data_IF_320575677225
#
_entry.id   IF_320575677225
#
_cell.length_a   1.000
_cell.length_b   1.000
_cell.length_c   1.000
_cell.angle_alpha   90.00
_cell.angle_beta   90.00
_cell.angle_gamma   90.00
#
_symmetry.space_group_name_H-M   'P 1'
#
loop_
_entity.id
_entity.type
_entity.pdbx_description
1 polymer ?
#
# COMPACT_ATOMS: atom_id res chain seq x y z
N UNK A 1 9.80 -15.03 -1.71
CA UNK A 1 8.41 -14.53 -1.85
C UNK A 1 7.82 -13.53 -0.69
N UNK A 2 7.56 -12.87 -1.13
CA UNK A 2 6.91 -11.86 -0.36
C UNK A 2 6.10 -12.45 0.43
N UNK A 3 5.52 -12.58 1.37
CA UNK A 3 4.30 -13.43 1.78
C UNK A 3 3.15 -12.49 1.65
N UNK A 4 2.32 -12.66 0.43
CA UNK A 4 1.09 -12.27 0.11
C UNK A 4 0.41 -12.12 1.73
N UNK A 5 0.34 -12.54 2.35
CA UNK A 5 -0.33 -12.86 4.11
C UNK A 5 0.34 -11.10 4.27
N UNK A 6 1.50 -11.29 4.20
CA UNK A 6 1.99 -10.11 5.08
C UNK A 6 2.04 -8.78 4.14
N UNK A 7 1.82 -9.12 2.66
CA UNK A 7 1.95 -7.73 1.98
C UNK A 7 0.19 -7.14 2.32
N UNK A 8 -0.77 -7.88 2.40
CA UNK A 8 -2.15 -7.89 2.92
C UNK A 8 -2.58 -7.14 3.81
N UNK A 9 -2.23 -7.63 5.08
CA UNK A 9 -2.03 -7.11 6.34
C UNK A 9 -1.16 -5.88 6.40
N UNK A 10 0.32 -5.80 5.82
CA UNK A 10 0.70 -4.43 5.87
C UNK A 10 -0.10 -3.14 4.86
N UNK A 11 -0.81 -3.51 3.69
CA UNK A 11 -1.58 -2.49 2.74
C UNK A 11 -2.72 -2.22 3.83
N UNK A 12 -3.34 -3.13 4.71
CA UNK A 12 -4.57 -2.87 5.17
C UNK A 12 -4.72 -1.94 6.71
N UNK A 13 -3.08 -1.32 6.51
CA UNK A 13 -2.60 -0.91 8.29
C UNK A 13 -2.59 0.46 7.77
N UNK A 14 -1.89 1.20 6.92
CA UNK A 14 -0.99 2.48 6.58
C UNK A 14 -2.39 3.38 5.60
N UNK A 15 -4.03 3.19 5.17
CA UNK A 15 -4.45 3.74 5.06
C UNK A 15 -5.11 5.13 6.05
N UNK A 16 -4.79 6.16 6.01
CA UNK A 16 -5.77 7.10 5.89
C UNK A 16 -7.30 7.08 6.43
N UNK A 17 -8.23 6.70 7.77
CA UNK A 17 -9.40 6.32 7.39
C UNK A 17 -10.32 7.73 6.53
N UNK A 18 -10.22 7.53 4.97
CA UNK A 18 -10.95 8.38 4.49
C UNK A 18 -12.34 7.68 4.60
N UNK A 19 -13.32 8.23 4.73
CA UNK A 19 -14.87 7.20 4.36
C UNK A 19 -14.60 6.98 3.00
N UNK A 20 -15.72 5.99 2.27
CA UNK A 20 -15.92 5.70 1.14
C UNK A 20 -15.92 6.87 0.10
N UNK A 21 -14.95 6.85 -0.45
CA UNK A 21 -15.00 8.22 -1.95
C UNK A 21 -15.46 7.87 -3.54
N UNK A 22 -16.00 9.11 -3.82
CA UNK A 22 -16.54 8.65 -5.15
C UNK A 22 -15.27 8.76 -6.35
N UNK A 23 -14.63 8.06 -7.27
CA UNK A 23 -13.63 8.45 -7.81
C UNK A 23 -13.98 8.77 -9.55
N UNK A 24 -13.76 9.74 -10.14
CA UNK A 24 -13.90 10.24 -11.53
C UNK A 24 -12.51 9.86 -12.38
N UNK A 25 -12.70 8.90 -13.33
CA UNK A 25 -11.51 8.53 -14.52
C UNK A 25 -11.13 9.70 -15.16
N UNK A 26 -9.79 10.23 -15.35
CA UNK A 26 -9.13 10.64 -15.53
C UNK A 26 -9.06 10.79 -16.97
N UNK A 27 -9.02 9.80 -17.77
CA UNK A 27 -8.71 9.36 -19.17
C UNK A 27 -9.47 7.94 -19.50
N UNK A 28 -9.41 7.82 -20.89
CA UNK A 28 -9.92 6.34 -20.99
C UNK A 28 -8.83 5.82 -20.88
N UNK A 29 -9.03 4.38 -19.83
CA UNK A 29 -8.06 3.38 -19.37
C UNK A 29 -8.12 2.07 -20.11
N UNK A 30 -7.73 1.21 -20.94
CA UNK A 30 -8.36 0.31 -21.67
C UNK A 30 -6.96 -0.63 -21.48
N UNK A 31 -7.53 -2.05 -21.59
CA UNK A 31 -6.34 -2.97 -20.55
C UNK A 31 -5.68 -2.88 -22.68
N UNK A 32 -4.35 -3.37 -22.69
CA UNK A 32 -3.85 -3.85 -23.81
C UNK A 32 -4.50 -5.14 -24.24
N UNK A 33 -4.89 -6.23 -23.51
CA UNK A 33 -5.75 -7.30 -23.94
C UNK A 33 -6.76 -7.58 -22.90
N UNK A 34 -7.85 -7.45 -23.62
CA UNK A 34 -9.40 -7.39 -23.03
C UNK A 34 -9.84 -8.55 -22.53
N UNK A 35 -9.24 -9.70 -23.26
CA UNK A 35 -9.71 -11.26 -23.25
C UNK A 35 -8.98 -12.14 -22.15
N UNK A 36 -7.68 -11.44 -21.52
CA UNK A 36 -6.74 -12.05 -20.89
C UNK A 36 -7.24 -11.36 -19.51
N UNK A 37 -7.00 -12.40 -18.41
CA UNK A 37 -7.28 -12.30 -17.23
C UNK A 37 -5.82 -11.43 -16.60
N UNK A 38 -4.55 -11.48 -17.14
CA UNK A 38 -3.05 -11.18 -16.48
C UNK A 38 -3.14 -9.69 -17.35
N UNK A 39 -3.19 -8.92 -17.13
CA UNK A 39 -3.26 -7.90 -17.86
C UNK A 39 -3.80 -6.71 -16.31
N UNK A 40 -2.51 -5.73 -16.11
CA UNK A 40 -2.91 -4.44 -15.14
C UNK A 40 -2.89 -3.01 -16.07
N UNK A 41 -3.37 -2.14 -15.86
CA UNK A 41 -3.54 -1.36 -16.31
C UNK A 41 -3.77 0.02 -15.39
N UNK A 42 -2.66 0.87 -15.40
CA UNK A 42 -2.45 2.04 -14.37
C UNK A 42 -3.91 3.06 -14.68
N UNK A 43 -4.14 3.81 -13.44
CA UNK A 43 -4.89 4.12 -13.73
C UNK A 43 -5.23 5.58 -12.77
N UNK A 44 -5.98 6.86 -13.18
CA UNK A 44 -5.68 8.09 -12.47
C UNK A 44 -7.00 8.24 -12.07
N UNK A 45 -7.23 8.96 -11.18
CA UNK A 45 -8.84 9.62 -11.32
C UNK A 45 -8.75 10.79 -10.14
N UNK A 46 -10.24 11.32 -10.16
CA UNK A 46 -9.99 12.52 -9.42
C UNK A 46 -11.26 12.48 -8.22
N UNK A 47 -11.80 13.27 -7.52
CA UNK A 47 -12.57 13.37 -6.84
C UNK A 47 -12.92 14.51 -7.40
N UNK A 48 -14.60 15.32 -6.86
CA UNK A 48 -15.43 15.96 -7.26
C UNK A 48 -15.20 17.55 -7.53
N UNK A 49 -15.47 18.04 -8.22
CA UNK A 49 -14.82 19.39 -8.22
C UNK A 49 -14.50 20.28 -6.87
N UNK A 50 -15.81 20.07 -6.65
CA UNK A 50 -16.64 20.70 -5.28
C UNK A 50 -16.13 20.30 -4.05
N UNK A 51 -15.13 19.45 -4.03
CA UNK A 51 -14.40 18.98 -2.71
C UNK A 51 -12.85 19.50 -2.12
N UNK A 52 -12.53 19.42 -1.33
CA UNK A 52 -11.17 20.21 -0.56
C UNK A 52 -9.98 19.30 -1.74
N UNK A 53 -10.34 17.83 -1.67
CA UNK A 53 -9.30 17.30 -2.36
C UNK A 53 -9.46 16.91 -4.42
N UNK A 54 -10.45 17.95 -4.86
CA UNK A 54 -10.28 18.04 -5.70
C UNK A 54 -9.29 18.23 -6.99
N UNK A 55 -8.01 18.44 -6.43
CA UNK A 55 -6.70 19.00 -6.82
C UNK A 55 -5.95 17.85 -7.26
N UNK A 56 -6.28 16.32 -5.58
CA UNK A 56 -5.62 15.35 -5.70
C UNK A 56 -5.99 14.52 -6.72
N UNK A 57 -4.72 13.78 -7.43
CA UNK A 57 -4.92 12.56 -8.11
C UNK A 57 -4.65 10.95 -7.40
N UNK A 58 -5.22 10.45 -7.75
CA UNK A 58 -5.40 9.20 -7.00
C UNK A 58 -5.11 7.94 -8.08
N UNK A 59 -4.25 7.20 -7.61
CA UNK A 59 -3.42 6.63 -8.68
C UNK A 59 -3.93 5.37 -8.08
N UNK A 60 -3.75 4.22 -8.93
CA UNK A 60 -4.01 2.57 -8.65
C UNK A 60 -4.00 2.04 -9.86
N UNK A 61 -4.36 0.45 -10.22
CA UNK A 61 -4.21 -0.47 -10.93
C UNK A 61 -5.40 -0.65 -11.68
N UNK A 62 -6.24 -0.98 -12.31
CA UNK A 62 -7.17 -1.66 -13.22
C UNK A 62 -6.57 -2.76 -13.21
N UNK A 63 -7.62 -3.90 -12.89
CA UNK A 63 -7.17 -5.76 -13.00
C UNK A 63 -7.97 -6.16 -13.11
N UNK A 64 -8.17 -7.20 -14.26
CA UNK A 64 -9.64 -8.24 -14.35
C UNK A 64 -9.98 -9.17 -13.06
N UNK A 65 -11.02 -9.48 -13.37
CA UNK A 65 -10.97 -10.57 -11.80
C UNK A 65 -12.01 -11.90 -12.46
N UNK A 66 -11.82 -12.72 -12.21
CA UNK A 66 -12.29 -14.16 -12.76
C UNK A 66 -13.23 -14.63 -11.30
N UNK A 67 -14.97 -14.74 -11.04
CA UNK A 67 -15.02 -15.83 -10.72
C UNK A 67 -14.53 -16.89 -10.18
N UNK A 68 -14.10 -17.25 -8.74
CA UNK A 68 -14.03 -18.67 -8.45
C UNK A 68 -14.82 -19.01 -7.60
N UNK A 69 -16.17 -18.06 -7.21
CA UNK A 69 -16.55 -18.63 -5.85
C UNK A 69 -17.98 -18.97 -6.54
N UNK A 70 -18.97 -19.68 -5.76
CA UNK A 70 -20.83 -19.79 -6.37
C UNK A 70 -21.07 -18.34 -6.25
N UNK A 71 -22.21 -17.71 -7.07
CA UNK A 71 -22.92 -16.83 -7.08
C UNK A 71 -24.08 -17.10 -6.75
N UNK A 72 -24.92 -17.09 -5.68
CA UNK A 72 -26.68 -16.97 -5.56
C UNK A 72 -27.03 -15.82 -5.98
N UNK A 73 -28.33 -16.11 -7.19
CA UNK A 73 -29.10 -15.19 -7.49
C UNK A 73 -29.97 -15.69 -7.35
N UNK A 74 -31.01 -14.47 -6.43
CA UNK A 74 -31.93 -14.80 -6.36
C UNK A 74 -33.64 -13.98 -7.07
N UNK A 75 -33.89 -14.48 -7.93
CA UNK A 75 -35.19 -14.20 -8.59
C UNK A 75 -36.41 -14.30 -8.44
N UNK A 76 -36.92 -13.33 -7.39
CA UNK A 76 -38.08 -13.97 -6.65
C UNK A 76 -37.90 -14.76 -5.71
N UNK A 77 -38.84 -15.80 -5.58
CA UNK A 77 -38.73 -17.24 -4.63
C UNK A 77 -37.59 -18.38 -5.69
N UNK A 78 -36.90 -18.16 -6.68
CA UNK A 78 -36.17 -18.78 -7.42
C UNK A 78 -34.81 -18.82 -6.94
N UNK A 79 -34.12 -19.63 -6.59
CA UNK A 79 -33.04 -19.38 -6.26
C UNK A 79 -32.09 -20.57 -7.30
N UNK A 80 -31.32 -19.32 -7.92
CA UNK A 80 -30.17 -20.05 -9.06
C UNK A 80 -28.77 -20.01 -8.54
N UNK A 81 -27.99 -20.54 -8.36
CA UNK A 81 -26.97 -20.95 -8.47
C UNK A 81 -25.55 -21.14 -9.19
N UNK A 82 -25.27 -20.23 -9.44
CA UNK A 82 -24.05 -19.87 -10.73
C UNK A 82 -23.20 -20.47 -10.43
N UNK A 83 -22.34 -21.39 -11.18
CA UNK A 83 -20.92 -22.30 -10.43
C UNK A 83 -19.88 -21.30 -11.14
N UNK A 84 -18.55 -21.72 -10.52
CA UNK A 84 -17.49 -20.88 -10.37
C UNK A 84 -17.01 -20.93 -11.96
N UNK A 85 -16.65 -19.50 -12.41
CA UNK A 85 -15.80 -19.66 -13.61
C UNK A 85 -14.59 -18.74 -13.47
N UNK A 86 -13.74 -19.55 -13.38
CA UNK A 86 -12.37 -18.88 -12.97
C UNK A 86 -11.54 -18.34 -14.40
N UNK A 87 -12.01 -19.24 -15.46
CA UNK A 87 -11.20 -18.90 -16.75
C UNK A 87 -11.93 -17.95 -17.26
N UNK A 88 -12.70 -17.02 -16.94
CA UNK A 88 -13.50 -16.06 -17.74
C UNK A 88 -13.67 -14.77 -16.49
N UNK A 89 -13.11 -13.86 -17.53
CA UNK A 89 -13.14 -12.49 -16.77
C UNK A 89 -14.61 -11.99 -16.15
N UNK A 90 -15.19 -12.09 -15.46
CA UNK A 90 -16.47 -11.27 -14.34
C UNK A 90 -16.27 -9.87 -14.34
N UNK A 91 -15.27 -8.99 -14.04
CA UNK A 91 -15.49 -7.70 -13.88
C UNK A 91 -13.94 -7.04 -14.24
N UNK A 92 -14.08 -5.60 -13.56
CA UNK A 92 -12.89 -4.93 -13.47
C UNK A 92 -12.40 -4.84 -11.86
N UNK A 93 -11.48 -5.11 -11.32
CA UNK A 93 -11.22 -4.69 -9.64
C UNK A 93 -10.68 -3.51 -9.79
N UNK A 94 -9.97 -2.39 -8.97
CA UNK A 94 -9.97 -1.01 -8.97
C UNK A 94 -9.20 -0.98 -7.87
N UNK A 95 -7.44 -0.95 -7.53
CA UNK A 95 -7.21 -1.07 -6.53
C UNK A 95 -6.47 0.68 -6.16
N UNK A 96 -6.47 1.29 -5.66
CA UNK A 96 -5.97 2.88 -5.17
C UNK A 96 -4.80 2.86 -4.18
N UNK A 97 -4.16 2.97 -4.28
CA UNK A 97 -3.13 3.16 -3.55
C UNK A 97 -2.22 4.06 -3.28
N UNK A 98 -2.06 5.32 -3.64
CA UNK A 98 -1.94 6.36 -4.05
C UNK A 98 -2.40 7.68 -3.81
N UNK A 99 -2.29 8.36 -3.32
CA UNK A 99 -2.89 9.86 -3.38
C UNK A 99 -2.07 11.16 -3.42
N UNK A 100 -1.82 12.17 -4.57
CA UNK A 100 -1.02 12.82 -5.00
C UNK A 100 -1.75 14.21 -5.07
N UNK A 101 -1.11 15.11 -4.00
CA UNK A 101 -1.91 16.56 -4.03
C UNK A 101 -0.80 17.42 -4.05
N UNK A 102 -1.27 18.71 -4.97
CA UNK A 102 -0.20 19.54 -5.04
C UNK A 102 0.14 20.36 -4.23
N UNK A 103 1.57 20.46 -4.22
CA UNK A 103 2.68 20.83 -2.78
C UNK A 103 2.50 20.35 -1.52
N UNK A 104 2.02 18.57 -0.98
CA UNK A 104 2.06 18.08 -0.53
C UNK A 104 3.12 16.43 -0.85
N UNK A 105 3.56 16.02 -0.10
CA UNK A 105 3.60 14.78 -0.09
C UNK A 105 2.89 13.69 -0.55
N UNK A 106 2.97 12.68 -1.25
CA UNK A 106 2.35 11.40 -1.71
C UNK A 106 2.09 10.87 -0.39
N UNK A 107 0.70 11.13 -0.57
CA UNK A 107 -0.11 10.00 0.59
C UNK A 107 -0.11 8.55 0.26
N UNK A 108 0.16 7.50 1.33
CA UNK A 108 -0.43 5.91 0.97
C UNK A 108 -1.65 6.09 1.22
N UNK A 109 -2.60 5.43 0.44
CA UNK A 109 -3.97 5.37 1.31
C UNK A 109 -4.18 3.77 0.18
N UNK A 110 -5.38 2.79 0.89
CA UNK A 110 -5.61 1.76 0.24
C UNK A 110 -6.72 1.60 0.10
N UNK A 111 -8.30 1.72 -1.15
CA UNK A 111 -8.83 1.82 -1.45
C UNK A 111 -9.37 0.47 -2.34
N UNK A 112 -10.96 -0.08 -2.91
CA UNK A 112 -10.73 -1.01 -3.61
C UNK A 112 -12.28 -0.59 -4.07
N UNK A 113 -12.46 -0.44 -5.63
CA UNK A 113 -13.82 -1.19 -6.13
C UNK A 113 -13.54 -1.96 -6.93
N UNK A 114 -15.23 -2.65 -7.94
CA UNK A 114 -14.98 -3.54 -8.66
C UNK A 114 -16.79 -2.56 -9.31
N UNK A 115 -16.19 -3.15 -10.59
CA UNK A 115 -17.30 -3.25 -11.88
C UNK A 115 -17.44 -4.32 -12.67
N UNK A 116 -18.46 -5.27 -12.42
CA UNK A 116 -19.09 -6.18 -12.86
C UNK A 116 -19.59 -6.16 -14.04
N UNK A 117 -18.74 -7.23 -15.05
CA UNK A 117 -19.52 -6.97 -16.52
C UNK A 117 -18.48 -6.05 -17.58
N UNK A 118 -17.73 -5.59 -16.79
CA UNK A 118 -17.05 -4.72 -17.47
C UNK A 118 -15.72 -5.02 -18.60
N UNK A 119 -16.11 -4.71 -20.00
CA UNK A 119 -15.58 -5.25 -20.89
C UNK A 119 -13.54 -4.53 -20.71
N UNK A 120 -13.15 -4.30 -19.64
CA UNK A 120 -11.90 -4.17 -19.33
C UNK A 120 -11.33 -2.89 -20.06
N UNK A 121 -12.51 -1.90 -20.38
CA UNK A 121 -12.68 -0.45 -20.59
C UNK A 121 -12.81 0.27 -19.00
N UNK A 122 -12.82 1.47 -18.98
CA UNK A 122 -12.69 2.57 -17.99
C UNK A 122 -12.97 3.69 -18.81
N UNK A 123 -14.16 4.01 -19.23
CA UNK A 123 -13.81 5.41 -19.98
C UNK A 123 -13.91 7.07 -19.32
N UNK A 124 -13.27 8.11 -19.71
CA UNK A 124 -13.12 9.03 -18.95
C UNK A 124 -14.60 9.78 -18.52
N UNK A 125 -14.22 10.24 -17.37
CA UNK A 125 -15.65 11.20 -16.28
C UNK A 125 -16.35 9.81 -15.71
N UNK A 126 -16.59 8.17 -15.88
CA UNK A 126 -16.64 7.32 -15.26
C UNK A 126 -16.16 7.47 -14.00
N UNK A 127 -17.01 7.05 -12.90
CA UNK A 127 -17.05 6.84 -11.65
C UNK A 127 -17.30 5.38 -10.87
N UNK A 128 -16.87 5.44 -9.64
CA UNK A 128 -17.00 4.55 -8.61
C UNK A 128 -17.21 4.82 -7.44
N UNK A 129 -17.79 3.92 -6.55
CA UNK A 129 -17.45 4.18 -5.15
C UNK A 129 -16.04 3.81 -4.95
N UNK A 130 -15.25 3.92 -4.18
CA UNK A 130 -14.16 3.47 -3.54
C UNK A 130 -13.78 3.10 -2.69
N UNK A 131 -13.68 1.95 -1.87
CA UNK A 131 -14.23 1.56 -0.28
C UNK A 131 -12.74 1.19 -0.01
N UNK A 132 -12.53 1.97 1.53
CA UNK A 132 -12.09 1.40 3.04
C UNK A 132 -12.31 -0.29 3.47
N UNK A 133 -11.20 -0.57 3.23
CA UNK A 133 -10.78 -2.35 3.84
C UNK A 133 -10.80 -2.37 5.17
N UNK A 134 -9.83 -1.09 5.86
CA UNK A 134 -9.16 -1.00 6.78
C UNK A 134 -10.03 -1.81 7.68
N UNK A 135 -10.95 -1.25 8.21
CA UNK A 135 -12.24 -1.85 8.95
C UNK A 135 -13.05 -2.62 8.63
N UNK A 136 -13.21 -3.00 7.81
CA UNK A 136 -13.86 -4.42 7.43
C UNK A 136 -13.43 -5.95 7.43
N UNK A 137 -14.35 -6.45 8.45
CA UNK A 137 -14.19 -7.80 8.89
C UNK A 137 -13.54 -8.76 7.46
N UNK A 138 -13.08 -9.88 7.31
CA UNK A 138 -12.66 -10.68 6.58
C UNK A 138 -14.06 -11.37 5.61
N UNK A 139 -15.09 -11.37 5.96
CA UNK A 139 -16.02 -12.22 5.67
C UNK A 139 -16.95 -11.52 4.78
N UNK A 140 -16.92 -9.91 4.73
CA UNK A 140 -17.26 -8.69 3.81
C UNK A 140 -16.62 -8.26 3.25
N UNK A 141 -15.13 -8.64 3.04
CA UNK A 141 -14.11 -8.31 1.96
C UNK A 141 -14.50 -8.53 0.78
N UNK A 142 -14.38 -7.89 -0.67
CA UNK A 142 -14.84 -8.25 -1.57
C UNK A 142 -13.54 -9.37 -2.12
N UNK A 143 -15.07 -10.92 -2.27
CA UNK A 143 -14.30 -12.57 -2.53
C UNK A 143 -12.93 -12.16 -3.78
N UNK A 144 -12.82 -11.55 -4.66
CA UNK A 144 -11.93 -11.01 -5.75
C UNK A 144 -10.79 -10.64 -5.37
N UNK A 145 -10.56 -10.21 -4.23
CA UNK A 145 -9.18 -9.16 -3.63
C UNK A 145 -8.36 -10.48 -3.82
N UNK A 146 -8.35 -11.25 -2.85
CA UNK A 146 -7.60 -12.35 -2.66
C UNK A 146 -6.66 -12.93 -4.12
N UNK A 147 -7.52 -12.79 -4.92
CA UNK A 147 -7.13 -13.35 -6.53
C UNK A 147 -6.17 -12.47 -7.37
N UNK A 148 -6.61 -11.12 -6.65
CA UNK A 148 -6.45 -10.04 -7.52
C UNK A 148 -5.07 -9.73 -7.12
N UNK A 149 -5.06 -9.77 -6.24
CA UNK A 149 -3.35 -9.24 -5.41
C UNK A 149 -2.22 -10.30 -5.53
N UNK A 150 -2.63 -11.70 -5.07
CA UNK A 150 -1.94 -12.56 -5.99
C UNK A 150 -1.67 -12.47 -7.40
N UNK A 151 -2.48 -11.73 -8.23
CA UNK A 151 -2.19 -11.50 -9.93
C UNK A 151 -1.07 -10.35 -9.72
N UNK A 152 -1.30 -9.80 -9.12
CA UNK A 152 -0.50 -8.28 -9.13
C UNK A 152 0.62 -8.86 -9.02
N UNK A 153 0.94 -9.10 -7.90
CA UNK A 153 2.56 -9.99 -7.59
C UNK A 153 2.95 -10.69 -8.44
N UNK A 154 2.26 -11.39 -9.40
CA UNK A 154 2.70 -12.76 -10.52
C UNK A 154 2.99 -11.53 -11.91
N UNK A 155 2.43 -10.33 -11.64
CA UNK A 155 2.04 -9.28 -13.03
C UNK A 155 3.58 -8.53 -12.54
N UNK A 156 4.02 -8.17 -11.30
CA UNK A 156 5.01 -7.35 -11.34
C UNK A 156 6.30 -7.87 -11.54
N UNK A 157 6.25 -8.97 -11.62
CA UNK A 157 7.38 -9.79 -12.31
C UNK A 157 7.94 -9.10 -13.93
N UNK A 158 6.95 -8.84 -14.49
CA UNK A 158 7.07 -8.48 -15.78
C UNK A 158 6.31 -6.87 -16.38
N UNK A 159 5.93 -6.36 -15.45
CA UNK A 159 4.81 -5.61 -15.67
C UNK A 159 5.11 -4.37 -14.74
N UNK A 160 5.56 -3.50 -15.57
CA UNK A 160 6.70 -2.27 -14.40
C UNK A 160 5.38 -0.90 -13.55
N UNK A 161 4.24 -1.10 -14.42
CA UNK A 161 2.84 -0.17 -13.46
C UNK A 161 2.83 -1.58 -12.61
N UNK A 162 2.03 -2.72 -12.26
CA UNK A 162 2.37 -3.71 -11.26
C UNK A 162 3.62 -3.31 -10.38
N UNK A 163 4.88 -3.41 -10.65
CA UNK A 163 5.68 -3.36 -9.83
C UNK A 163 5.92 -2.21 -9.54
N UNK A 164 5.69 -1.09 -10.21
CA UNK A 164 5.70 0.42 -9.36
C UNK A 164 4.48 0.53 -7.94
N UNK A 165 2.86 -0.45 -8.28
CA UNK A 165 2.45 -0.34 -7.47
C UNK A 165 2.57 -1.05 -6.18
N UNK A 166 3.15 -2.50 -6.42
CA UNK A 166 3.66 -3.00 -5.28
C UNK A 166 4.91 -1.99 -4.53
N UNK A 167 5.57 -1.64 -5.32
CA UNK A 167 7.70 -1.22 -4.73
C UNK A 167 6.49 0.16 -4.03
N UNK A 168 5.76 0.80 -4.42
CA UNK A 168 5.09 2.14 -3.59
C UNK A 168 4.42 1.66 -1.88
N UNK A 169 3.45 0.72 -2.21
CA UNK A 169 2.40 -0.04 -1.15
C UNK A 169 3.96 -0.54 -0.67
N UNK A 170 4.74 -1.49 -0.54
CA UNK A 170 5.84 -1.97 0.17
C UNK A 170 6.48 -0.69 0.74
N UNK A 171 6.84 0.76 0.09
CA UNK A 171 8.07 1.62 0.96
C UNK A 171 6.75 2.54 1.50
N UNK A 172 5.84 2.57 1.74
CA UNK A 172 4.75 3.02 2.34
C UNK A 172 4.77 2.13 3.84
N UNK A 173 4.40 0.68 3.97
CA UNK A 173 4.70 -0.35 4.64
C UNK A 173 5.49 -0.17 5.69
N UNK A 174 6.65 -0.03 5.05
CA UNK A 174 7.96 0.17 5.83
C UNK A 174 8.01 1.35 6.69
N UNK A 175 7.57 2.63 5.79
CA UNK A 175 7.29 3.70 6.76
C UNK A 175 7.26 3.90 7.60
N UNK A 176 5.74 3.41 7.82
CA UNK A 176 4.73 2.86 8.79
C UNK A 176 4.96 2.45 10.12
N UNK A 177 5.44 1.52 9.77
CA UNK A 177 5.84 0.71 10.29
C UNK A 177 6.89 0.98 11.40
N UNK A 178 7.91 1.72 11.04
CA UNK A 178 9.27 2.58 11.28
C UNK A 178 8.63 3.84 12.68
N UNK A 179 8.02 4.36 12.16
CA UNK A 179 6.67 5.05 12.35
C UNK A 179 6.01 4.81 13.93
N UNK A 180 5.66 3.62 14.05
CA UNK A 180 4.80 2.71 15.22
C UNK A 180 6.31 2.29 16.28
N UNK A 181 7.02 1.95 15.33
CA UNK A 181 8.64 1.91 16.39
C UNK A 181 8.85 2.61 17.36
N UNK A 182 9.01 3.85 16.90
CA UNK A 182 9.73 4.87 17.79
C UNK A 182 10.72 5.56 17.68
N UNK A 183 11.07 6.52 18.56
CA UNK A 183 12.41 6.63 18.16
C UNK A 183 14.10 5.93 18.82
N UNK A 184 13.23 4.82 19.74
CA UNK A 184 14.35 4.33 20.75
C UNK A 184 14.94 3.11 20.10
N UNK A 185 14.62 2.75 19.01
CA UNK A 185 15.77 1.17 18.50
C UNK A 185 16.97 1.00 17.79
N UNK A 186 17.50 2.33 18.06
CA UNK A 186 19.07 2.12 18.14
C UNK A 186 19.91 3.09 18.48
N UNK A 187 20.39 3.18 19.64
CA UNK A 187 21.68 3.72 20.12
C UNK A 187 22.46 2.22 20.69
N UNK A 188 23.63 1.83 20.10
CA UNK A 188 24.56 0.73 20.47
C UNK A 188 25.18 1.74 21.81
N UNK A 189 24.80 1.09 23.40
CA UNK A 189 25.56 1.64 24.17
C UNK A 189 26.86 1.64 24.22
N UNK A 190 27.38 2.72 23.90
CA UNK A 190 28.86 2.70 24.29
C UNK A 190 28.73 3.13 25.81
N UNK A 191 28.77 2.07 26.80
CA UNK A 191 29.28 1.91 28.10
C UNK A 191 30.38 0.83 28.22
N UNK A 192 31.70 1.26 27.70
CA UNK A 192 32.17 2.11 29.13
C UNK A 192 32.74 1.16 29.63
N UNK A 193 34.22 0.64 29.46
CA UNK A 193 35.28 -0.61 30.44
C UNK A 193 35.22 0.78 31.58
N UNK A 194 34.48 -0.22 32.48
CA UNK A 194 35.09 0.12 34.09
C UNK A 194 36.55 -0.66 34.42
N UNK A 195 37.29 0.24 34.02
CA UNK A 195 38.42 0.58 35.10
C UNK A 195 38.63 0.50 36.39
N UNK A 196 39.34 -1.20 36.91
CA UNK A 196 38.79 -1.59 38.20
C UNK A 196 40.34 -0.40 38.79
N UNK A 197 39.81 0.06 39.63
CA UNK A 197 41.34 0.89 40.56
C UNK A 197 40.81 -0.07 42.02
N UNK A 198 42.44 -0.62 42.32
CA UNK A 198 42.68 -0.78 43.68
C UNK A 198 43.50 0.19 44.48
N UNK A 199 43.16 0.50 45.97
CA UNK A 199 43.91 1.31 46.27
C UNK A 199 44.91 1.04 47.07
N UNK A 200 46.44 1.13 47.35
CA UNK A 200 47.26 0.62 47.78
C UNK A 200 48.33 2.04 47.46
N UNK A 201 48.87 2.10 48.97
CA UNK A 201 50.13 3.37 49.12
C UNK A 201 51.20 3.06 48.59
N UNK A 202 52.10 4.27 48.34
CA UNK A 202 53.39 4.58 49.10
C UNK A 202 53.98 5.88 48.64
N UNK A 203 54.60 6.84 49.02
CA UNK A 203 56.03 7.22 49.13
C UNK A 203 56.43 7.66 47.60
N UNK A 204 56.96 8.62 47.29
CA UNK A 204 58.15 8.73 46.49
C UNK A 204 58.94 10.47 46.31
N UNK A 205 59.12 11.59 46.82
CA UNK A 205 59.84 11.99 46.55
C UNK A 205 60.56 12.74 44.64
N UNK A 206 60.23 14.16 44.57
CA UNK A 206 61.09 14.76 44.21
C UNK A 206 61.25 15.23 42.51
N UNK A 207 60.90 16.44 41.85
CA UNK A 207 61.74 17.39 41.36
C UNK A 207 61.58 18.06 39.99
N UNK A 208 60.93 18.81 40.06
CA UNK A 208 61.65 19.69 38.88
C UNK A 208 61.42 20.22 37.07
N UNK A 209 60.36 21.10 37.23
CA UNK A 209 60.82 22.20 36.46
C UNK A 209 60.40 22.25 34.92
N UNK A 210 59.50 23.54 34.24
CA UNK A 210 59.44 24.53 32.95
C UNK A 210 57.74 24.84 32.99
N UNK A 211 57.66 25.64 33.21
CA UNK A 211 57.52 27.07 32.35
C UNK A 211 57.50 26.90 30.57
N UNK A 212 56.58 26.97 29.79
CA UNK A 212 55.92 28.63 29.75
C UNK A 212 54.45 28.62 28.52
N UNK A 213 54.08 30.10 29.08
CA UNK A 213 52.83 30.43 28.66
C UNK A 213 53.23 30.29 26.68
N UNK A 214 52.25 30.67 25.59
CA UNK A 214 51.50 31.66 25.61
C UNK A 214 50.07 31.42 24.32
N UNK A 215 49.01 32.23 24.80
CA UNK A 215 48.11 32.89 23.40
C UNK A 215 48.37 32.62 22.13
N UNK A 216 47.16 32.03 21.48
CA UNK A 216 46.13 32.85 21.09
C UNK A 216 45.18 32.51 20.71
#
# INVERSE_FOLDING_TARGET
MLDVLNILNGVFLVGVVASNITLYADADFIHADQDTLDTATAVSMHREWWRDDSQCRFLGLMVPFARDWPETQKHGDIETINPPAPDKIAGQAFLINRKVCPGKADEAIFRVADRWRSTGKLLEKHHFGAEDLSGMREEYRPKWLPQVLARIERLAQRDKEARAFLDFTAAAAAAAAAAKAGPGAQQPAAAGVRETVPAGDSAGTASAAGRTDSAR
#
